data_IF_129683108294
#
_entry.id   IF_129683108294
#
_cell.length_a   1.000
_cell.length_b   1.000
_cell.length_c   1.000
_cell.angle_alpha   90.00
_cell.angle_beta   90.00
_cell.angle_gamma   90.00
#
_symmetry.space_group_name_H-M   'P 1'
#
loop_
_entity.id
_entity.type
_entity.pdbx_description
1 polymer ?
#
# COMPACT_ATOMS: atom_id res chain seq x y z
N UNK A 1 -7.46 5.44 16.10
CA UNK A 1 -7.68 6.07 14.61
C UNK A 1 -6.58 5.32 13.67
N UNK A 2 -5.39 5.80 13.65
CA UNK A 2 -4.02 5.69 13.42
C UNK A 2 -3.77 3.94 13.06
N UNK A 3 -3.70 3.59 13.51
CA UNK A 3 -3.09 1.92 13.97
C UNK A 3 -3.90 1.01 13.08
N UNK A 4 -5.27 1.63 13.00
CA UNK A 4 -6.55 0.46 12.05
C UNK A 4 -6.30 1.08 10.70
N UNK A 5 -5.73 2.21 10.45
CA UNK A 5 -5.69 2.59 8.89
C UNK A 5 -4.50 2.01 8.50
N UNK A 6 -3.34 1.85 9.37
CA UNK A 6 -2.30 1.21 8.74
C UNK A 6 -2.67 -0.34 8.84
N UNK A 7 -2.98 -0.71 9.61
CA UNK A 7 -3.55 -2.35 9.28
C UNK A 7 -4.04 -2.46 7.97
N UNK A 8 -5.30 -1.63 7.99
CA UNK A 8 -5.73 -2.27 6.18
C UNK A 8 -4.70 -1.35 5.22
N UNK A 9 -4.28 -0.53 5.38
CA UNK A 9 -3.10 -0.06 3.79
C UNK A 9 -2.18 -1.49 3.96
N UNK A 10 -1.48 -2.17 5.20
CA UNK A 10 -0.78 -2.82 4.89
C UNK A 10 -1.38 -4.15 4.60
N UNK A 11 -2.59 -4.50 5.16
CA UNK A 11 -3.42 -5.90 4.37
C UNK A 11 -3.78 -5.87 2.87
N UNK A 12 -4.05 -4.65 2.24
CA UNK A 12 -3.83 -4.07 0.51
C UNK A 12 -2.27 -4.39 0.12
N UNK A 13 -1.84 -4.34 0.95
CA UNK A 13 -0.25 -4.12 0.05
C UNK A 13 -0.25 -5.75 0.66
N UNK A 14 -0.28 -5.80 1.12
CA UNK A 14 -0.17 -8.33 1.51
C UNK A 14 -0.73 -8.73 0.56
N UNK A 15 -2.21 -8.49 0.08
CA UNK A 15 -3.34 -8.72 -0.73
C UNK A 15 -2.30 -8.85 -2.41
N UNK A 16 -1.90 -7.24 -2.52
CA UNK A 16 -1.50 -7.14 -3.58
C UNK A 16 -0.28 -8.36 -4.33
N UNK A 17 0.99 -8.37 -2.93
CA UNK A 17 1.94 -9.07 -2.97
C UNK A 17 3.11 -8.49 -3.86
N UNK A 18 3.48 -7.68 -4.10
CA UNK A 18 4.35 -7.31 -5.35
C UNK A 18 5.58 -8.33 -5.96
N UNK A 19 6.14 -8.91 -4.76
CA UNK A 19 6.96 -9.58 -4.94
C UNK A 19 6.41 -11.15 -4.83
N UNK A 20 5.74 -11.62 -4.29
CA UNK A 20 5.38 -12.89 -4.15
C UNK A 20 5.52 -13.37 -3.38
N UNK A 21 5.99 -12.77 -1.77
CA UNK A 21 6.27 -12.85 -0.52
C UNK A 21 5.38 -13.89 0.04
N UNK A 22 4.18 -14.03 -0.13
CA UNK A 22 3.22 -14.43 0.74
C UNK A 22 3.57 -14.21 2.43
N UNK A 23 2.99 -12.84 2.69
CA UNK A 23 3.02 -12.43 3.74
C UNK A 23 2.09 -12.64 5.25
N UNK A 24 2.91 -13.42 5.86
CA UNK A 24 1.90 -13.95 7.04
C UNK A 24 1.24 -15.67 6.97
N UNK A 25 2.24 -16.06 5.82
CA UNK A 25 1.91 -17.52 5.83
C UNK A 25 3.21 -18.45 6.22
N UNK A 26 2.90 -19.92 6.30
CA UNK A 26 3.83 -20.63 7.30
C UNK A 26 5.25 -20.57 7.11
N UNK A 27 5.46 -20.07 5.69
CA UNK A 27 7.15 -20.48 5.03
C UNK A 27 6.83 -19.10 4.15
N UNK A 28 6.38 -18.38 4.33
CA UNK A 28 6.19 -16.54 3.81
C UNK A 28 6.91 -15.82 4.43
N UNK A 29 6.72 -14.05 3.89
CA UNK A 29 7.49 -13.39 4.68
C UNK A 29 6.81 -12.83 6.08
N UNK A 30 7.19 -11.95 6.92
CA UNK A 30 6.75 -11.68 8.08
C UNK A 30 5.27 -10.96 7.96
N UNK A 31 4.15 -11.57 8.82
CA UNK A 31 3.20 -10.13 8.34
C UNK A 31 3.30 -8.63 8.30
N UNK A 32 4.22 -8.56 8.39
CA UNK A 32 4.51 -6.57 8.36
C UNK A 32 5.73 -6.43 7.82
N UNK A 33 5.37 -6.82 6.29
CA UNK A 33 6.60 -7.25 5.79
C UNK A 33 6.32 -5.34 4.61
N UNK A 34 5.60 -5.01 4.53
CA UNK A 34 5.31 -4.08 4.08
C UNK A 34 5.18 -2.68 4.83
N UNK A 35 4.90 -3.09 6.04
CA UNK A 35 4.92 -1.96 7.45
C UNK A 35 5.26 -0.58 6.81
N UNK A 36 6.39 -0.53 5.90
CA UNK A 36 7.02 0.99 6.36
C UNK A 36 6.60 1.60 4.98
N UNK A 37 6.03 0.88 4.41
CA UNK A 37 5.33 1.54 3.02
C UNK A 37 3.73 1.78 3.61
N UNK A 38 3.15 0.84 4.40
CA UNK A 38 1.75 1.52 4.63
C UNK A 38 1.61 2.35 5.84
N UNK A 39 2.91 2.60 6.62
CA UNK A 39 2.72 3.86 7.59
C UNK A 39 3.05 5.01 6.53
N UNK A 40 3.57 4.69 5.44
CA UNK A 40 3.84 6.37 4.60
C UNK A 40 2.66 6.76 3.95
N UNK A 41 1.59 5.83 3.39
CA UNK A 41 0.42 5.26 2.36
C UNK A 41 -0.37 5.91 3.78
N UNK A 42 -0.48 5.58 5.12
CA UNK A 42 -1.70 5.65 5.52
C UNK A 42 -1.34 7.48 5.61
N UNK A 43 -0.71 7.80 6.17
CA UNK A 43 -0.18 9.60 6.31
C UNK A 43 -0.49 10.16 5.47
N UNK A 44 -0.57 9.58 4.12
CA UNK A 44 -0.78 10.78 2.43
C UNK A 44 -2.32 10.40 3.12
N UNK A 45 -3.23 9.31 3.10
CA UNK A 45 -4.42 9.42 3.54
C UNK A 45 -5.19 9.89 4.45
N UNK A 46 -4.63 10.00 5.24
CA UNK A 46 -4.91 11.07 6.72
C UNK A 46 -5.15 12.22 6.10
N UNK A 47 -4.22 12.50 5.11
CA UNK A 47 -3.82 14.31 5.07
C UNK A 47 -5.08 14.44 4.07
N UNK A 48 -4.57 14.08 2.87
CA UNK A 48 -5.14 14.12 1.15
C UNK A 48 -6.55 13.47 1.39
N UNK A 49 -6.74 12.25 1.91
CA UNK A 49 -7.72 11.74 1.80
C UNK A 49 -8.00 10.50 0.82
N UNK A 50 -7.40 10.76 -0.18
CA UNK A 50 -7.37 10.36 -1.20
C UNK A 50 -5.89 9.77 -1.24
N UNK A 51 -5.48 8.90 -2.93
CA UNK A 51 -3.99 8.67 -2.97
C UNK A 51 -3.99 8.29 -4.72
N UNK A 52 -2.46 8.98 -5.66
CA UNK A 52 -2.24 8.58 -6.81
C UNK A 52 -1.24 7.76 -7.11
N UNK A 53 -1.47 7.11 -8.25
CA UNK A 53 -0.78 6.56 -9.07
C UNK A 53 0.94 7.14 -8.68
N UNK A 54 1.48 8.12 -8.67
CA UNK A 54 2.65 9.06 -8.60
C UNK A 54 3.29 8.61 -7.13
N UNK A 55 1.65 8.93 -6.11
CA UNK A 55 2.56 8.86 -5.27
C UNK A 55 3.02 7.64 -4.61
N UNK A 56 2.21 6.75 -5.26
CA UNK A 56 2.81 5.36 -4.53
C UNK A 56 3.66 4.54 -5.46
N UNK A 57 3.87 5.08 -6.55
CA UNK A 57 5.47 5.23 -7.20
C UNK A 57 6.47 5.96 -6.01
N UNK A 58 6.49 6.88 -5.85
CA UNK A 58 7.37 7.94 -4.93
C UNK A 58 7.60 6.95 -3.27
N UNK A 59 6.70 6.06 -3.03
CA UNK A 59 6.85 5.42 -1.88
C UNK A 59 7.45 4.24 -2.49
N UNK A 60 7.04 3.77 -3.65
CA UNK A 60 7.65 2.32 -3.71
C UNK A 60 9.05 2.55 -4.11
N UNK A 61 9.30 3.75 -4.70
CA UNK A 61 11.18 4.10 -5.26
C UNK A 61 12.17 4.43 -4.27
N UNK A 62 11.18 5.05 -2.79
CA UNK A 62 11.81 5.31 -1.34
C UNK A 62 12.61 4.43 -1.21
N UNK A 63 11.62 3.08 -0.72
CA UNK A 63 11.94 1.87 -0.27
C UNK A 63 12.44 0.36 -1.12
N UNK A 64 12.10 0.35 -2.27
CA UNK A 64 12.71 -0.93 -3.50
C UNK A 64 13.31 -0.18 -4.76
N UNK A 65 13.67 0.71 -4.91
CA UNK A 65 14.06 1.78 -6.11
C UNK A 65 13.87 2.09 -7.10
N UNK A 66 12.54 1.18 -7.12
CA UNK A 66 11.75 1.03 -8.45
C UNK A 66 10.16 1.21 -8.20
N UNK A 67 10.00 2.25 -9.44
CA UNK A 67 8.12 2.66 -9.16
C UNK A 67 6.98 1.03 -9.24
N UNK A 68 5.99 1.18 -8.34
CA UNK A 68 4.90 -0.16 -8.48
C UNK A 68 4.54 -0.17 -9.26
N UNK A 69 4.28 0.62 -10.51
CA UNK A 69 3.64 0.64 -11.59
C UNK A 69 4.60 -0.26 -12.55
N UNK A 70 5.63 -0.08 -12.72
CA UNK A 70 6.73 -0.87 -12.90
C UNK A 70 6.84 -2.92 -12.44
N UNK A 71 6.80 -2.88 -11.46
CA UNK A 71 6.29 -4.09 -10.83
C UNK A 71 5.21 -4.67 -10.91
N UNK A 72 4.37 -4.30 -10.69
CA UNK A 72 2.89 -4.99 -10.94
C UNK A 72 1.78 -4.33 -12.31
N UNK A 73 2.20 -3.31 -12.55
CA UNK A 73 1.73 -3.03 -13.61
C UNK A 73 0.37 -1.59 -13.32
N UNK A 74 0.17 -0.70 -14.68
CA UNK A 74 -1.17 0.43 -14.25
C UNK A 74 -2.40 -0.15 -13.52
N UNK A 75 -2.52 -1.47 -14.27
CA UNK A 75 -4.33 -1.85 -14.10
C UNK A 75 -4.19 -2.68 -12.26
N UNK A 76 -3.02 -2.71 -11.91
CA UNK A 76 -2.97 -3.31 -10.59
C UNK A 76 -2.78 -2.17 -9.57
N UNK A 77 -2.19 -0.86 -9.49
CA UNK A 77 -1.95 0.23 -9.18
C UNK A 77 -3.33 0.62 -9.50
N UNK A 78 -4.15 1.07 -10.27
CA UNK A 78 -5.30 1.86 -9.95
C UNK A 78 -6.61 0.87 -9.72
N UNK A 79 -6.39 -0.26 -9.13
CA UNK A 79 -7.83 -0.61 -8.99
C UNK A 79 -6.65 -1.03 -7.12
N UNK A 80 -5.22 -0.77 -6.92
CA UNK A 80 -5.33 -0.34 -5.27
C UNK A 80 -5.78 1.13 -5.02
N UNK A 81 -5.55 2.12 -5.97
CA UNK A 81 -5.76 3.56 -5.48
C UNK A 81 -7.00 3.51 -5.41
N UNK A 82 -7.77 2.74 -5.86
CA UNK A 82 -9.54 3.04 -5.55
C UNK A 82 -9.93 2.66 -4.45
N UNK A 83 -9.50 1.27 -3.90
CA UNK A 83 -9.26 0.61 -2.91
C UNK A 83 -8.90 1.51 -1.54
N UNK A 84 -8.07 2.59 -1.83
CA UNK A 84 -6.92 2.79 -0.56
C UNK A 84 -7.96 3.97 -0.56
N UNK A 85 -8.30 5.08 -1.89
CA UNK A 85 -8.97 6.47 -1.89
C UNK A 85 -10.70 6.23 -1.49
N UNK A 86 -11.13 4.89 -1.45
CA UNK A 86 -12.25 4.65 -0.40
C UNK A 86 -11.94 3.97 0.65
N UNK A 87 -10.68 3.61 1.32
CA UNK A 87 -11.03 3.50 2.32
C UNK A 87 -10.37 5.55 3.32
N UNK A 88 -9.81 5.92 2.62
CA UNK A 88 -9.43 7.56 2.96
C UNK A 88 -11.02 8.17 3.33
N UNK A 89 -11.76 7.85 2.43
CA UNK A 89 -12.91 8.75 2.27
C UNK A 89 -14.54 8.18 3.03
N UNK A 90 -14.08 6.94 3.22
CA UNK A 90 -15.11 6.44 4.36
C UNK A 90 -15.12 6.95 5.47
N UNK A 91 -14.13 8.10 6.15
CA UNK A 91 -13.64 8.41 7.20
C UNK A 91 -13.80 10.02 7.45
N UNK A 92 -14.46 10.93 6.30
CA UNK A 92 -14.99 12.03 6.60
C UNK A 92 -16.41 12.21 6.62
#
# INVERSE_FOLDING_TARGET
MWKLLNAEVLRFLSELDPYGLTPGAPDGAPADEYDSEATTIASILLKDGTVTAEQLDAVWQKWFGERLTVVVGSKQVNTLISELTSLGQRRH
#
